data_IF_991413340737
#
_entry.id   IF_991413340737
#
_cell.length_a   1.000
_cell.length_b   1.000
_cell.length_c   1.000
_cell.angle_alpha   90.00
_cell.angle_beta   90.00
_cell.angle_gamma   90.00
#
_symmetry.space_group_name_H-M   'P 1'
#
loop_
_entity.id
_entity.type
_entity.pdbx_description
1 polymer ?
#
# COMPACT_ATOMS: atom_id res chain seq x y z
N UNK A 1 -9.68 0.21 25.28
CA UNK A 1 -9.08 -0.76 25.20
C UNK A 1 -7.68 -1.16 25.47
N UNK A 2 -6.95 -1.42 26.15
CA UNK A 2 -5.34 -1.47 25.55
C UNK A 2 -4.65 -2.49 24.80
N UNK A 3 -3.89 -1.82 23.76
CA UNK A 3 -3.22 -3.15 23.34
C UNK A 3 -2.89 -4.13 23.75
N UNK A 4 -3.17 -4.94 23.00
CA UNK A 4 -2.32 -6.74 23.67
C UNK A 4 -1.23 -6.57 23.76
N UNK A 5 -0.21 -7.53 24.07
CA UNK A 5 1.41 -6.90 24.95
C UNK A 5 1.64 -8.09 24.00
N UNK A 6 1.19 -9.25 23.51
CA UNK A 6 1.69 -10.65 22.79
C UNK A 6 1.60 -10.05 21.46
N UNK A 7 2.39 -9.58 20.19
CA UNK A 7 2.18 -10.12 18.80
C UNK A 7 1.07 -10.63 18.57
N UNK A 8 0.18 -10.66 17.12
CA UNK A 8 -0.69 -11.32 16.78
C UNK A 8 -0.19 -12.34 16.07
N UNK A 9 -0.98 -13.38 16.96
CA UNK A 9 -0.83 -15.27 16.70
C UNK A 9 -1.90 -16.23 16.53
N UNK A 10 -1.84 -17.64 16.42
CA UNK A 10 -3.34 -17.73 16.59
C UNK A 10 -3.82 -18.05 17.83
N UNK A 11 -2.95 -17.68 18.96
CA UNK A 11 -3.61 -18.15 20.15
C UNK A 11 -4.38 -17.04 21.07
N UNK A 12 -4.23 -15.79 20.17
CA UNK A 12 -4.54 -14.86 20.61
C UNK A 12 -5.03 -13.34 19.94
N UNK A 13 -5.89 -14.53 18.86
CA UNK A 13 -6.35 -13.32 17.82
C UNK A 13 -7.96 -12.90 18.11
N UNK A 14 -8.66 -13.34 19.40
CA UNK A 14 -9.31 -13.14 20.05
C UNK A 14 -9.64 -10.95 20.59
N UNK A 15 -8.42 -11.29 21.05
CA UNK A 15 -8.02 -10.08 21.78
C UNK A 15 -7.19 -8.89 21.11
N UNK A 16 -7.17 -9.14 19.68
CA UNK A 16 -6.82 -8.40 18.45
C UNK A 16 -7.72 -8.23 18.02
N UNK A 17 -8.99 -8.91 17.37
CA UNK A 17 -10.20 -8.82 17.58
C UNK A 17 -10.83 -7.55 18.01
N UNK A 18 -10.89 -7.72 19.35
CA UNK A 18 -11.77 -6.90 20.35
C UNK A 18 -11.32 -5.68 20.15
N UNK A 19 -9.54 -5.06 20.23
CA UNK A 19 -8.75 -4.47 20.36
C UNK A 19 -9.17 -3.26 18.90
N UNK A 20 -8.89 -4.25 17.77
CA UNK A 20 -9.51 -3.41 16.55
C UNK A 20 -10.75 -2.72 16.49
N UNK A 21 -11.71 -3.82 16.89
CA UNK A 21 -12.96 -3.50 16.78
C UNK A 21 -13.03 -1.69 18.31
N UNK A 22 -12.58 -1.92 19.09
CA UNK A 22 -12.47 -0.88 20.46
C UNK A 22 -11.80 0.52 19.20
N UNK A 23 -10.65 0.25 18.42
CA UNK A 23 -10.09 1.42 18.12
C UNK A 23 -10.98 1.65 17.08
N UNK A 24 -12.04 0.82 16.04
CA UNK A 24 -12.42 1.21 14.60
C UNK A 24 -14.08 2.19 16.01
N UNK A 25 -14.38 1.43 16.84
CA UNK A 25 -15.61 2.34 17.77
C UNK A 25 -15.35 4.11 17.98
N UNK A 26 -13.75 3.79 18.24
CA UNK A 26 -13.14 5.11 18.76
C UNK A 26 -12.79 6.08 17.47
N UNK A 27 -12.69 5.81 16.45
CA UNK A 27 -12.50 6.39 15.18
C UNK A 27 -14.17 6.56 14.66
N UNK A 28 -14.64 5.87 14.59
CA UNK A 28 -16.49 6.04 14.24
C UNK A 28 -17.60 5.45 14.69
N UNK A 29 -17.82 6.22 16.10
CA UNK A 29 -18.63 6.25 17.32
C UNK A 29 -20.17 5.74 16.62
N UNK A 30 -20.16 5.84 15.30
CA UNK A 30 -22.40 5.79 14.97
C UNK A 30 -21.67 4.01 14.07
N UNK A 31 -20.92 4.08 13.46
CA UNK A 31 -20.90 3.35 12.18
C UNK A 31 -19.80 2.62 12.12
N UNK A 32 -18.74 1.87 13.18
CA UNK A 32 -18.07 0.93 13.47
C UNK A 32 -18.13 -0.55 12.98
N UNK A 33 -18.06 -1.10 12.56
CA UNK A 33 -18.89 -2.73 12.52
C UNK A 33 -18.99 -3.42 13.96
N UNK A 34 -19.60 -4.02 13.94
CA UNK A 34 -19.78 -4.91 15.20
C UNK A 34 -19.36 -6.15 14.71
N UNK A 35 -18.70 -6.60 13.87
CA UNK A 35 -17.94 -8.01 14.38
C UNK A 35 -16.86 -7.87 12.97
N UNK A 36 -15.74 -8.24 13.01
CA UNK A 36 -14.69 -8.33 12.22
C UNK A 36 -14.80 -9.77 11.72
N UNK A 37 -14.46 -9.62 10.49
CA UNK A 37 -13.99 -11.27 9.57
C UNK A 37 -12.65 -12.13 10.05
N UNK A 38 -12.97 -13.44 9.76
CA UNK A 38 -12.00 -14.36 10.48
C UNK A 38 -10.56 -13.58 9.69
N UNK A 39 -9.15 -13.59 10.62
CA UNK A 39 -8.11 -12.30 10.27
C UNK A 39 -7.11 -13.58 9.48
N UNK A 40 -6.25 -13.03 8.83
CA UNK A 40 -5.06 -13.60 8.01
C UNK A 40 -3.90 -12.76 9.04
N UNK A 41 -3.15 -13.45 9.63
CA UNK A 41 -1.82 -13.41 10.03
C UNK A 41 -0.54 -13.59 9.37
N UNK A 42 -0.10 -12.47 9.38
CA UNK A 42 1.60 -12.57 8.49
C UNK A 42 2.29 -12.42 10.07
N UNK A 43 3.07 -13.25 10.15
CA UNK A 43 4.04 -14.13 11.13
C UNK A 43 5.57 -12.91 11.51
N UNK A 44 5.94 -12.03 10.45
CA UNK A 44 6.63 -11.23 10.42
C UNK A 44 6.32 -9.74 9.40
N UNK A 45 7.39 -9.22 9.53
CA UNK A 45 7.31 -7.54 8.80
C UNK A 45 8.22 -7.02 8.36
N UNK A 46 8.97 -6.93 6.94
CA UNK A 46 9.86 -6.41 6.32
C UNK A 46 10.31 -5.39 7.26
N UNK A 47 9.10 -4.62 7.90
CA UNK A 47 9.49 -2.96 8.42
C UNK A 47 10.37 -3.24 10.18
N UNK A 48 10.80 -2.58 9.89
CA UNK A 48 11.66 -2.29 11.59
C UNK A 48 10.51 -2.10 12.90
N UNK A 49 10.28 -2.58 13.77
CA UNK A 49 9.15 -2.42 14.42
C UNK A 49 7.72 -2.40 14.33
N UNK A 50 7.57 -2.95 13.09
CA UNK A 50 6.00 -3.75 12.76
C UNK A 50 5.76 -4.85 13.24
N UNK A 51 6.96 -6.14 13.30
CA UNK A 51 6.39 -7.32 13.49
C UNK A 51 5.63 -8.24 13.47
N UNK A 52 4.93 -9.19 13.71
CA UNK A 52 3.84 -9.94 13.44
C UNK A 52 2.53 -8.79 13.33
N UNK A 53 1.85 -8.94 11.96
CA UNK A 53 0.18 -8.39 11.86
C UNK A 53 -0.81 -9.30 11.88
N UNK A 54 -1.73 -8.59 11.63
CA UNK A 54 -3.38 -9.39 11.57
C UNK A 54 -3.84 -8.18 10.99
N UNK A 55 -4.77 -8.73 9.70
CA UNK A 55 -5.47 -8.07 9.10
C UNK A 55 -6.91 -8.75 8.65
N UNK A 56 -7.59 -7.88 9.27
CA UNK A 56 -9.50 -8.27 9.77
C UNK A 56 -10.11 -8.08 8.76
N UNK A 57 -10.52 -8.28 7.87
CA UNK A 57 -11.72 -7.94 6.77
C UNK A 57 -13.09 -8.00 7.63
N UNK A 58 -14.12 -6.14 6.91
CA UNK A 58 -15.26 -5.95 7.90
C UNK A 58 -15.80 -5.11 6.57
N UNK A 59 -17.43 -6.05 6.77
CA UNK A 59 -17.80 -4.75 5.80
C UNK A 59 -18.20 -3.33 6.19
N UNK A 60 -18.55 -2.36 5.81
CA UNK A 60 -18.63 -1.02 6.02
C UNK A 60 -19.26 0.20 5.06
N UNK A 61 -20.63 0.50 5.50
CA UNK A 61 -21.66 1.12 4.45
C UNK A 61 -20.65 2.68 4.00
N UNK A 62 -19.33 3.05 4.53
CA UNK A 62 -18.53 4.06 4.73
C UNK A 62 -17.45 4.00 3.22
N UNK A 63 -17.38 2.06 2.86
CA UNK A 63 -16.23 2.35 1.52
C UNK A 63 -16.85 2.54 0.56
N UNK A 64 -16.29 3.70 -0.32
CA UNK A 64 -17.06 4.14 -1.03
C UNK A 64 -17.13 2.87 -2.53
N UNK A 65 -18.24 2.68 -3.08
CA UNK A 65 -17.90 1.60 -4.35
C UNK A 65 -17.71 0.04 -3.78
N UNK A 66 -16.86 0.12 -3.06
CA UNK A 66 -16.94 -1.57 -2.96
C UNK A 66 -16.89 -1.10 -1.13
N UNK A 67 -18.09 -2.02 -0.15
CA UNK A 67 -18.49 -2.33 1.03
C UNK A 67 -17.91 -2.67 1.33
N UNK A 68 -16.75 -2.79 1.45
CA UNK A 68 -15.74 -4.17 2.12
C UNK A 68 -14.52 -3.33 2.66
N UNK A 69 -13.91 -3.11 3.65
CA UNK A 69 -12.56 -2.66 4.36
C UNK A 69 -11.71 -3.52 5.04
N UNK A 70 -10.12 -3.21 5.35
CA UNK A 70 -9.69 -4.06 6.49
C UNK A 70 -9.08 -3.23 7.41
N UNK A 71 -8.79 -4.09 8.22
CA UNK A 71 -8.33 -3.48 9.46
C UNK A 71 -7.11 -4.35 9.58
N UNK A 72 -6.22 -3.23 9.74
CA UNK A 72 -4.74 -4.09 10.32
C UNK A 72 -3.85 -3.80 11.58
N UNK A 73 -3.72 -4.74 12.20
CA UNK A 73 -2.96 -4.59 13.67
C UNK A 73 -2.51 -5.43 14.02
N UNK A 74 -0.77 -4.90 14.95
CA UNK A 74 -0.06 -5.24 14.92
C UNK A 74 1.08 -4.88 16.59
N UNK A 75 2.61 -4.78 16.09
CA UNK A 75 3.16 -3.74 16.94
C UNK A 75 2.65 -2.54 16.98
N UNK A 76 2.76 -1.83 15.73
CA UNK A 76 2.00 -0.33 15.30
C UNK A 76 0.32 -0.07 15.70
N UNK A 77 0.32 1.35 15.58
CA UNK A 77 -1.10 1.74 15.80
C UNK A 77 -1.85 0.91 14.64
N UNK A 78 -3.19 0.30 14.80
CA UNK A 78 -3.87 0.28 14.31
C UNK A 78 -4.28 0.98 12.96
N UNK A 79 -4.72 0.47 11.60
CA UNK A 79 -4.96 1.49 10.83
C UNK A 79 -5.83 0.71 9.70
N UNK A 80 -6.89 1.37 9.03
CA UNK A 80 -7.68 0.56 8.20
C UNK A 80 -8.08 1.12 6.95
N UNK A 81 -8.17 0.31 5.86
CA UNK A 81 -8.44 0.59 4.40
C UNK A 81 -9.52 -0.04 3.66
N UNK A 82 -10.22 1.03 2.54
CA UNK A 82 -10.91 0.23 1.73
C UNK A 82 -10.11 -0.81 0.95
N UNK A 83 -11.35 -1.59 0.81
CA UNK A 83 -10.61 -2.86 0.38
C UNK A 83 -10.25 -3.15 -1.11
N UNK A 84 -10.61 -2.06 -1.56
CA UNK A 84 -9.95 -1.87 -2.92
C UNK A 84 -10.20 -3.32 -3.92
N UNK A 85 -11.07 -4.41 -3.44
CA UNK A 85 -11.26 -5.70 -4.24
C UNK A 85 -9.53 -6.10 -4.22
N UNK A 86 -8.89 -5.72 -3.39
CA UNK A 86 -7.43 -6.38 -2.76
C UNK A 86 -7.53 -7.53 -2.74
N UNK A 87 -6.96 -8.59 -2.87
CA UNK A 87 -6.17 -9.50 -2.21
C UNK A 87 -5.75 -9.34 -0.51
N UNK A 88 -5.57 -10.00 0.48
CA UNK A 88 -5.08 -10.11 1.84
C UNK A 88 -3.46 -9.99 1.31
N UNK A 89 -3.07 -10.73 0.52
CA UNK A 89 -1.44 -10.34 0.43
C UNK A 89 -1.25 -8.84 -0.11
N UNK A 90 -2.24 -8.48 -0.85
CA UNK A 90 -1.99 -6.84 -1.76
C UNK A 90 -2.38 -6.02 -0.64
N UNK A 91 -3.28 -6.41 0.27
CA UNK A 91 -4.04 -5.43 1.25
C UNK A 91 -2.35 -5.27 2.71
N UNK A 92 -1.70 -6.71 3.05
CA UNK A 92 -0.22 -6.17 3.58
C UNK A 92 0.61 -5.63 3.01
N UNK A 93 0.71 -5.40 1.53
CA UNK A 93 1.93 -4.52 0.56
C UNK A 93 1.59 -3.38 0.82
N UNK A 94 -0.13 -2.94 0.60
CA UNK A 94 -0.35 -1.70 0.98
C UNK A 94 0.09 -1.04 2.38
N UNK A 95 -0.85 -1.95 3.44
CA UNK A 95 -0.11 -1.58 4.52
C UNK A 95 1.16 -1.06 4.99
N UNK A 96 2.02 -2.24 3.74
CA UNK A 96 3.39 -1.98 4.03
C UNK A 96 3.73 -0.30 3.67
N UNK A 97 3.85 -0.54 2.48
CA UNK A 97 3.75 1.34 1.84
C UNK A 97 3.18 2.12 2.37
N UNK A 98 1.98 1.64 2.70
CA UNK A 98 1.31 3.14 4.17
C UNK A 98 2.40 3.60 4.97
N UNK A 99 3.00 2.51 5.98
CA UNK A 99 3.63 2.16 6.94
C UNK A 99 4.57 3.18 6.70
N UNK A 100 5.49 2.81 5.83
CA UNK A 100 6.80 3.12 5.02
C UNK A 100 6.85 4.70 4.63
N UNK A 101 5.93 5.22 4.13
CA UNK A 101 5.54 6.54 3.78
C UNK A 101 5.31 7.49 5.23
N UNK A 102 4.67 7.18 6.08
CA UNK A 102 4.51 7.58 7.56
C UNK A 102 5.53 8.02 8.23
N UNK A 103 6.42 6.54 8.12
CA UNK A 103 7.52 6.77 8.74
C UNK A 103 8.79 7.88 8.09
N UNK A 104 8.49 7.51 6.99
CA UNK A 104 10.04 8.55 6.10
C UNK A 104 9.31 10.14 5.54
N UNK A 105 7.52 10.52 7.01
CA UNK A 105 7.49 11.27 6.34
C UNK A 105 7.24 12.11 4.63
N UNK A 106 6.63 11.13 4.15
CA UNK A 106 6.52 11.42 2.56
C UNK A 106 4.87 11.87 2.15
N UNK A 107 4.99 13.16 1.67
CA UNK A 107 4.32 13.80 1.74
C UNK A 107 3.73 13.44 0.10
N UNK A 108 2.55 14.19 -0.88
CA UNK A 108 2.29 15.00 -1.81
C UNK A 108 3.09 15.90 -2.17
N UNK A 109 3.66 16.11 -3.22
CA UNK A 109 4.79 17.13 -3.97
C UNK A 109 3.67 17.51 -5.12
N UNK A 110 3.59 19.11 -4.80
CA UNK A 110 3.25 19.92 -5.66
C UNK A 110 3.86 20.69 -6.31
N UNK A 111 3.78 19.76 -8.01
CA UNK A 111 4.16 20.20 -8.97
C UNK A 111 4.53 21.40 -9.32
N UNK A 112 5.80 21.78 -8.91
CA UNK A 112 6.46 23.08 -9.60
C UNK A 112 5.88 23.72 -11.03
N UNK A 113 5.66 24.76 -11.35
CA UNK A 113 5.00 25.49 -13.16
C UNK A 113 5.81 25.12 -14.16
N UNK A 114 7.37 24.53 -13.47
CA UNK A 114 8.54 24.77 -14.25
C UNK A 114 9.69 23.33 -13.59
N UNK A 115 8.96 22.47 -14.01
CA UNK A 115 10.21 20.90 -13.84
C UNK A 115 10.18 20.60 -14.80
N UNK A 116 11.19 20.64 -15.32
CA UNK A 116 12.50 19.98 -16.94
C UNK A 116 11.92 18.64 -17.11
N UNK A 117 10.95 17.97 -16.21
CA UNK A 117 10.64 16.52 -15.97
C UNK A 117 9.85 15.99 -17.57
N UNK A 118 10.43 15.11 -18.31
CA UNK A 118 9.97 15.09 -19.61
C UNK A 118 9.35 13.38 -19.27
N UNK A 119 7.82 13.24 -18.45
CA UNK A 119 7.34 12.38 -18.29
C UNK A 119 7.53 11.15 -19.34
N UNK A 120 7.11 12.01 -20.66
CA UNK A 120 6.71 10.53 -21.90
C UNK A 120 8.12 10.33 -22.43
N UNK A 121 9.28 10.48 -22.42
CA UNK A 121 10.41 10.51 -22.22
C UNK A 121 11.04 8.80 -21.23
N UNK A 122 10.72 9.39 -20.10
CA UNK A 122 11.26 8.87 -19.11
C UNK A 122 9.96 7.15 -19.01
N UNK A 123 8.66 7.47 -19.58
CA UNK A 123 7.64 6.44 -19.70
C UNK A 123 8.28 5.41 -20.38
N UNK A 124 8.61 5.92 -21.70
CA UNK A 124 8.96 5.24 -22.56
C UNK A 124 10.38 4.47 -22.45
N UNK A 125 11.12 5.20 -21.79
CA UNK A 125 12.61 4.49 -21.26
C UNK A 125 12.53 3.57 -20.56
N UNK A 126 11.68 3.59 -19.20
CA UNK A 126 11.15 1.95 -18.40
C UNK A 126 10.48 1.17 -19.56
N UNK A 127 9.43 1.60 -19.86
CA UNK A 127 8.96 0.71 -20.84
C UNK A 127 9.91 -0.29 -21.37
N UNK A 128 10.71 0.24 -22.59
CA UNK A 128 11.82 0.23 -23.37
C UNK A 128 12.76 -1.04 -22.50
N UNK A 129 13.31 -1.10 -21.51
CA UNK A 129 13.69 -1.95 -20.81
C UNK A 129 13.54 -3.65 -20.75
N UNK A 130 12.12 -3.21 -20.92
CA UNK A 130 11.31 -4.65 -20.55
C UNK A 130 10.69 -5.44 -21.86
N UNK A 131 10.03 -4.06 -22.66
CA UNK A 131 9.88 -4.56 -24.14
C UNK A 131 9.81 -3.47 -25.21
N UNK A 132 10.62 -3.45 -25.91
CA UNK A 132 11.06 -2.27 -27.30
C UNK A 132 10.24 -1.81 -27.98
N UNK A 133 9.46 -3.45 -27.94
CA UNK A 133 8.24 -2.88 -29.10
C UNK A 133 6.93 -2.75 -28.60
N UNK A 134 6.55 -2.41 -27.62
CA UNK A 134 5.54 -2.45 -26.75
C UNK A 134 5.06 -0.41 -26.87
N UNK A 135 4.04 -0.05 -27.56
CA UNK A 135 3.74 1.47 -27.94
C UNK A 135 3.33 2.02 -26.68
N UNK A 136 3.85 3.40 -26.33
CA UNK A 136 3.58 3.78 -24.98
C UNK A 136 2.47 5.41 -25.35
N UNK A 137 1.31 5.27 -25.15
CA UNK A 137 1.03 6.36 -25.31
C UNK A 137 0.25 6.90 -24.10
N UNK A 138 -0.66 8.53 -23.98
CA UNK A 138 -1.37 9.04 -23.06
C UNK A 138 -0.58 9.22 -21.53
N UNK A 139 0.58 9.47 -21.85
CA UNK A 139 1.17 9.58 -20.47
C UNK A 139 0.71 10.81 -19.86
N UNK A 140 0.16 10.52 -18.84
CA UNK A 140 0.98 11.87 -17.78
C UNK A 140 1.22 11.95 -16.31
N UNK A 141 1.75 12.63 -15.88
CA UNK A 141 1.71 12.66 -14.07
C UNK A 141 0.30 12.45 -13.44
N UNK A 142 0.00 11.42 -12.83
CA UNK A 142 -0.76 10.97 -11.70
C UNK A 142 -0.77 11.20 -10.54
N UNK A 143 0.47 11.39 -9.78
CA UNK A 143 0.84 11.97 -8.64
C UNK A 143 2.23 11.82 -8.61
N UNK A 144 2.95 12.98 -7.50
CA UNK A 144 3.87 12.98 -7.14
C UNK A 144 4.19 13.21 -5.75
N UNK A 145 5.17 12.23 -5.49
CA UNK A 145 5.71 12.76 -3.73
C UNK A 145 7.19 12.80 -3.43
N UNK A 146 7.10 13.93 -2.11
CA UNK A 146 9.05 14.11 -2.21
C UNK A 146 9.47 13.22 -0.92
N UNK A 147 10.43 12.28 -1.75
CA UNK A 147 11.20 11.05 -0.78
C UNK A 147 12.26 11.72 -0.08
N UNK A 148 12.75 12.15 0.90
CA UNK A 148 13.98 12.68 1.23
C UNK A 148 14.60 14.04 0.30
N UNK A 149 14.17 14.41 -0.50
CA UNK A 149 14.56 15.41 -1.59
C UNK A 149 14.23 14.75 -3.09
N UNK A 150 14.30 13.26 -3.14
CA UNK A 150 14.06 12.58 -4.32
C UNK A 150 12.50 12.90 -4.61
N UNK A 151 12.42 12.68 -5.84
CA UNK A 151 11.32 12.75 -6.41
C UNK A 151 10.20 11.36 -7.04
N UNK A 152 9.23 10.64 -6.67
CA UNK A 152 8.90 9.41 -7.09
C UNK A 152 7.62 9.96 -7.95
N UNK A 153 7.41 9.67 -8.97
CA UNK A 153 6.29 9.81 -10.20
C UNK A 153 5.74 8.69 -10.21
N UNK A 154 4.26 8.79 -10.15
CA UNK A 154 3.66 7.89 -10.49
C UNK A 154 2.79 8.42 -11.68
N UNK A 155 3.37 7.83 -12.99
CA UNK A 155 2.71 8.13 -14.11
C UNK A 155 1.15 7.19 -15.07
N UNK A 156 0.32 7.96 -15.22
CA UNK A 156 -0.55 6.77 -15.55
C UNK A 156 -0.28 6.83 -17.34
N UNK A 157 -0.20 5.88 -17.66
CA UNK A 157 0.12 5.85 -18.81
C UNK A 157 -1.05 4.42 -20.04
N UNK A 158 -0.64 4.18 -21.40
CA UNK A 158 -1.48 2.97 -21.50
C UNK A 158 -0.49 2.40 -22.45
N UNK A 159 -0.50 1.15 -22.50
CA UNK A 159 1.28 0.45 -22.68
C UNK A 159 0.59 -0.77 -23.19
N UNK A 160 0.56 -0.79 -24.92
CA UNK A 160 0.45 -1.82 -25.56
C UNK A 160 -1.25 -1.93 -25.57
N UNK A 161 -2.27 -1.16 -25.36
CA UNK A 161 -3.49 -0.58 -25.24
C UNK A 161 -3.93 -0.82 -23.90
N UNK A 162 -3.25 -0.74 -22.82
CA UNK A 162 -3.45 -1.63 -21.57
C UNK A 162 -3.59 -0.49 -20.45
N UNK A 163 -4.57 -0.19 -19.78
CA UNK A 163 -3.76 1.10 -19.15
C UNK A 163 -3.17 0.80 -17.56
N UNK A 164 -2.31 1.64 -17.36
CA UNK A 164 -1.67 1.78 -16.72
C UNK A 164 -0.80 2.29 -15.42
N UNK A 165 -0.08 2.40 -14.50
CA UNK A 165 0.16 3.23 -13.75
C UNK A 165 2.00 2.48 -14.04
N UNK A 166 2.72 3.78 -13.99
CA UNK A 166 4.34 3.23 -14.52
C UNK A 166 4.69 4.43 -13.10
N UNK A 167 5.93 3.58 -12.48
CA UNK A 167 7.04 4.63 -11.00
C UNK A 167 7.86 5.03 -11.88
N UNK A 168 7.99 6.15 -12.06
CA UNK A 168 9.19 6.68 -12.39
C UNK A 168 9.98 8.06 -11.76
N UNK A 169 10.92 8.51 -12.27
CA UNK A 169 11.68 9.61 -11.84
C UNK A 169 12.92 8.71 -10.94
N UNK A 170 12.82 9.01 -9.47
CA UNK A 170 13.49 8.45 -8.41
C UNK A 170 12.91 7.44 -7.87
N UNK A 171 11.78 7.45 -8.46
CA UNK A 171 10.78 6.07 -7.61
C UNK A 171 11.80 4.81 -8.01
N UNK A 172 11.52 3.72 -6.72
CA UNK A 172 11.88 2.26 -6.92
C UNK A 172 11.28 2.08 -8.80
N UNK A 173 11.48 1.55 -9.50
CA UNK A 173 10.82 1.20 -11.20
C UNK A 173 10.45 0.14 -10.90
N UNK A 174 8.57 0.24 -11.76
CA UNK A 174 7.83 -0.56 -11.27
C UNK A 174 6.48 -0.51 -12.33
N UNK A 175 5.69 -1.49 -12.12
CA UNK A 175 4.22 -1.57 -12.76
C UNK A 175 3.32 -1.53 -12.35
N UNK A 176 2.07 -1.06 -12.04
CA UNK A 176 0.70 -1.35 -11.48
C UNK A 176 -0.23 -1.30 -12.15
N UNK A 177 -0.68 -2.59 -12.94
CA UNK A 177 -1.42 -2.76 -13.70
C UNK A 177 -2.87 -2.60 -13.35
N UNK A 178 -3.21 -2.34 -11.78
CA UNK A 178 -4.13 -1.82 -11.31
C UNK A 178 -4.40 -0.04 -11.65
N UNK A 179 -5.01 0.42 -12.68
CA UNK A 179 -5.03 1.83 -13.08
C UNK A 179 -6.17 2.32 -12.24
N UNK A 180 -7.18 1.10 -12.00
CA UNK A 180 -8.55 1.64 -11.54
C UNK A 180 -8.29 2.00 -9.98
N UNK A 181 -7.02 2.22 -9.07
CA UNK A 181 -6.72 2.34 -8.27
C UNK A 181 -6.56 3.92 -7.97
N UNK A 182 -6.84 4.68 -7.07
CA UNK A 182 -6.23 5.69 -6.72
C UNK A 182 -4.65 6.07 -7.22
N UNK A 183 -4.06 6.75 -7.63
CA UNK A 183 -2.12 6.33 -7.95
C UNK A 183 -1.52 6.78 -6.48
N UNK A 184 -2.11 7.75 -5.05
CA UNK A 184 -1.53 7.25 -4.04
C UNK A 184 -1.80 6.02 -3.28
N UNK A 185 -2.49 5.43 -4.13
CA UNK A 185 -3.32 3.81 -3.74
C UNK A 185 -2.01 3.15 -4.32
N UNK A 186 -1.95 3.00 -5.54
CA UNK A 186 -1.22 2.22 -6.42
C UNK A 186 0.58 2.43 -6.06
N UNK A 187 0.55 3.63 -5.88
CA UNK A 187 2.09 3.90 -5.21
C UNK A 187 2.79 3.05 -3.86
N UNK A 188 1.47 3.21 -2.86
CA UNK A 188 1.88 2.52 -1.59
C UNK A 188 1.68 0.93 -1.67
N UNK A 189 1.01 0.32 -3.02
CA UNK A 189 0.88 -0.56 -3.12
C UNK A 189 2.28 -1.47 -3.30
N UNK A 190 2.68 -0.45 -4.72
CA UNK A 190 3.82 -1.01 -5.57
C UNK A 190 5.33 -0.76 -4.17
N UNK A 191 5.59 0.31 -3.56
CA UNK A 191 6.27 0.08 -1.86
C UNK A 191 6.53 -0.91 -1.75
N UNK A 192 5.28 -1.44 -1.05
CA UNK A 192 5.07 -2.42 0.00
C UNK A 192 4.99 -4.07 -0.84
N UNK A 193 5.31 -4.20 -1.81
CA UNK A 193 5.96 -5.00 -3.02
C UNK A 193 7.08 -5.21 -2.93
N UNK A 194 7.74 -3.88 -3.08
CA UNK A 194 9.21 -3.86 -3.09
C UNK A 194 9.93 -4.25 -1.96
N UNK A 195 9.23 -3.66 -0.84
CA UNK A 195 9.53 -4.01 0.43
C UNK A 195 9.99 -5.08 1.13
N UNK A 196 8.42 -6.24 0.25
CA UNK A 196 8.46 -7.62 0.66
C UNK A 196 9.69 -8.44 -0.10
N UNK A 197 10.11 -7.75 -1.51
CA UNK A 197 10.70 -8.52 -2.14
C UNK A 197 12.51 -8.29 -1.94
N UNK A 198 12.33 -7.26 -1.08
CA UNK A 198 14.01 -6.98 -0.32
C UNK A 198 14.19 -7.79 0.45
N UNK A 199 15.58 -8.71 0.37
CA UNK A 199 15.98 -9.49 0.97
C UNK A 199 15.82 -9.08 2.78
N UNK A 200 15.41 -10.26 3.43
CA UNK A 200 15.19 -10.10 5.13
C UNK A 200 16.73 -9.49 5.39
N UNK A 201 16.87 -8.16 6.18
CA UNK A 201 18.43 -7.90 6.53
C UNK A 201 19.00 -9.01 7.38
N UNK A 202 18.24 -9.37 8.22
CA UNK A 202 18.57 -10.81 9.46
C UNK A 202 18.26 -12.14 8.78
N UNK A 203 18.05 -12.53 7.30
CA UNK A 203 18.24 -13.98 6.87
C UNK A 203 17.27 -14.47 6.52
N UNK A 204 15.89 -14.34 7.81
CA UNK A 204 14.76 -14.86 7.59
C UNK A 204 14.03 -15.31 6.36
N UNK A 205 14.60 -16.16 5.51
CA UNK A 205 13.77 -15.70 3.96
C UNK A 205 11.84 -15.83 4.48
N UNK A 206 11.57 -14.52 4.12
CA UNK A 206 9.86 -14.49 4.57
C UNK A 206 8.81 -15.53 3.26
N UNK A 207 9.45 -16.96 3.13
CA UNK A 207 8.77 -17.97 2.63
C UNK A 207 7.88 -18.82 3.90
N UNK A 208 7.12 -18.19 4.01
CA UNK A 208 5.67 -18.62 4.81
C UNK A 208 4.32 -19.18 4.15
#
# INVERSE_FOLDING_TARGET
MKQPEEPPNPGNLDEWRDFALAYLRAQWPNDAPAVLEAPTVFSHSPLEGEGAVAIFPFASPRAAGDSRMVVVVGETQPNYYPSYGLTIDDAFSLHLGTRFMLVMGIGQHEAAAADDYDAEDDARRIVSRVSNAAPVDAVRIAAQFNVEGQIHSVLAARVAGREVYILGRDAPMGFVERADLPAPVAYRLHLGRVLRAEPDPDGINANG
#
